data_IF_214003095031
#
_entry.id   IF_214003095031
#
_cell.length_a   1.000
_cell.length_b   1.000
_cell.length_c   1.000
_cell.angle_alpha   90.00
_cell.angle_beta   90.00
_cell.angle_gamma   90.00
#
_symmetry.space_group_name_H-M   'P 1'
#
loop_
_entity.id
_entity.type
_entity.pdbx_description
1 polymer ?
#
# COMPACT_ATOMS: atom_id res chain seq x y z
N UNK A 1 10.21 17.49 -15.52
CA UNK A 1 10.46 16.28 -15.65
C UNK A 1 9.29 15.49 -14.84
N UNK A 2 8.50 15.11 -15.61
CA UNK A 2 7.03 14.46 -15.73
C UNK A 2 7.04 12.85 -15.39
N UNK A 3 8.41 12.42 -15.08
CA UNK A 3 8.65 10.80 -15.11
C UNK A 3 9.17 10.35 -14.53
N UNK A 4 10.02 10.88 -13.15
CA UNK A 4 11.02 11.09 -12.65
C UNK A 4 10.44 9.59 -11.71
N UNK A 5 8.75 9.28 -11.65
CA UNK A 5 8.32 8.57 -10.78
C UNK A 5 7.75 7.09 -11.22
N UNK A 6 7.78 7.24 -12.83
CA UNK A 6 7.28 6.15 -13.50
C UNK A 6 7.37 4.85 -12.93
N UNK A 7 8.96 5.12 -12.76
CA UNK A 7 9.39 3.30 -12.75
C UNK A 7 9.57 2.97 -10.97
N UNK A 8 9.30 4.10 -10.06
CA UNK A 8 8.66 3.97 -8.94
C UNK A 8 7.30 3.24 -8.90
N UNK A 9 6.38 3.46 -9.61
CA UNK A 9 4.85 3.12 -9.77
C UNK A 9 4.78 2.13 -10.45
N UNK A 10 5.68 2.26 -11.59
CA UNK A 10 5.77 -0.02 -11.90
C UNK A 10 6.09 -0.34 -11.09
N UNK A 11 7.32 -0.46 -10.44
CA UNK A 11 7.87 -1.26 -9.26
C UNK A 11 6.75 -1.13 -8.21
N UNK A 12 6.07 -0.13 -7.87
CA UNK A 12 5.00 -0.59 -6.61
C UNK A 12 3.67 -1.22 -6.92
N UNK A 13 3.10 -0.86 -8.71
CA UNK A 13 2.30 -1.80 -9.13
C UNK A 13 2.87 -3.63 -9.48
N UNK A 14 3.86 -3.90 -9.64
CA UNK A 14 4.54 -5.17 -9.97
C UNK A 14 4.13 -5.54 -8.41
N UNK A 15 4.89 -5.36 -7.23
CA UNK A 15 5.04 -5.54 -6.40
C UNK A 15 3.56 -5.78 -5.32
N UNK A 16 2.48 -5.05 -5.53
CA UNK A 16 1.57 -5.55 -5.68
C UNK A 16 0.40 -6.49 -6.21
N UNK A 17 0.81 -6.68 -6.93
CA UNK A 17 0.37 -7.70 -8.18
C UNK A 17 0.82 -9.38 -7.88
N UNK A 18 1.71 -9.40 -7.53
CA UNK A 18 2.95 -10.17 -7.21
C UNK A 18 1.96 -11.25 -6.12
N UNK A 19 0.87 -10.82 -5.33
CA UNK A 19 0.13 -11.79 -4.25
C UNK A 19 -0.66 -12.27 -5.33
N UNK A 20 -1.56 -11.72 -6.29
CA UNK A 20 -2.58 -12.18 -7.28
C UNK A 20 -2.22 -13.02 -7.88
N UNK A 21 -1.01 -13.31 -8.68
CA UNK A 21 -0.68 -14.45 -9.22
C UNK A 21 0.25 -15.88 -8.17
N UNK A 22 0.36 -15.72 -6.84
CA UNK A 22 0.63 -16.48 -6.35
C UNK A 22 -0.18 -17.96 -6.74
N UNK A 23 0.23 -18.86 -6.98
CA UNK A 23 -0.35 -20.58 -7.45
C UNK A 23 -0.95 -20.96 -6.34
N UNK A 24 -1.83 -21.87 -6.45
CA UNK A 24 -3.31 -22.08 -5.15
C UNK A 24 -2.35 -22.87 -4.24
N UNK A 25 -1.54 -22.42 -2.82
CA UNK A 25 -1.04 -22.92 -2.46
C UNK A 25 -1.57 -23.83 -1.38
N UNK A 26 -2.38 -24.69 -1.06
CA UNK A 26 -3.25 -25.09 -0.41
C UNK A 26 -2.13 -25.33 0.70
N UNK A 27 -2.97 -24.32 1.62
CA UNK A 27 -2.16 -24.62 3.32
C UNK A 27 -3.26 -25.38 3.86
N UNK A 28 -2.44 -26.65 4.40
CA UNK A 28 -3.43 -27.63 5.40
C UNK A 28 -4.26 -26.76 6.29
N UNK A 29 -5.78 -26.88 6.58
CA UNK A 29 -6.25 -26.23 7.31
C UNK A 29 -5.57 -26.55 9.10
N UNK A 30 -5.18 -25.19 9.58
CA UNK A 30 -4.28 -25.13 10.60
C UNK A 30 -5.76 -24.96 12.05
N UNK A 31 -5.74 -25.79 12.71
CA UNK A 31 -7.08 -25.71 14.03
C UNK A 31 -6.67 -24.17 14.20
N UNK A 32 -7.15 -23.54 14.00
CA UNK A 32 -7.00 -21.72 14.50
C UNK A 32 -6.54 -20.86 13.30
N UNK A 33 -7.17 -21.17 12.45
CA UNK A 33 -6.33 -20.41 11.10
C UNK A 33 -6.83 -18.77 10.99
N UNK A 34 -7.67 -18.21 11.25
CA UNK A 34 -7.69 -17.02 10.91
C UNK A 34 -9.08 -16.42 11.85
N UNK A 35 -9.22 -16.03 13.26
CA UNK A 35 -9.92 -15.21 14.06
C UNK A 35 -9.70 -13.86 13.28
N UNK A 36 -8.90 -13.60 12.28
CA UNK A 36 -8.37 -12.83 11.57
C UNK A 36 -9.68 -12.25 10.60
N UNK A 37 -10.19 -13.13 9.94
CA UNK A 37 -11.03 -13.33 9.15
C UNK A 37 -12.51 -12.15 9.19
N UNK A 38 -12.27 -12.86 10.21
CA UNK A 38 -14.03 -12.54 11.31
C UNK A 38 -14.05 -11.16 11.59
N UNK A 39 -14.05 -10.00 11.01
CA UNK A 39 -14.25 -8.76 11.33
C UNK A 39 -13.09 -7.84 11.76
N UNK A 40 -12.04 -8.26 12.44
CA UNK A 40 -10.87 -7.63 12.25
C UNK A 40 -10.74 -7.36 11.05
N UNK A 41 -10.26 -7.86 10.05
CA UNK A 41 -10.05 -7.95 8.85
C UNK A 41 -10.25 -6.50 7.96
N UNK A 42 -11.81 -6.15 8.22
CA UNK A 42 -11.75 -4.44 8.01
C UNK A 42 -11.55 -3.32 8.59
N UNK A 43 -11.37 -3.59 9.77
CA UNK A 43 -11.03 -2.22 10.75
C UNK A 43 -9.40 -2.45 10.14
N UNK A 44 -8.64 -3.28 10.42
CA UNK A 44 -7.37 -3.51 9.58
C UNK A 44 -7.41 -3.30 8.32
N UNK A 45 -7.80 -3.23 7.48
CA UNK A 45 -8.23 -2.70 6.24
C UNK A 45 -8.39 -1.06 5.79
N UNK A 46 -9.36 -0.77 6.79
CA UNK A 46 -9.45 0.61 6.76
C UNK A 46 -8.68 1.57 7.36
N UNK A 47 -7.83 0.87 8.49
CA UNK A 47 -6.89 1.38 8.96
C UNK A 47 -5.74 1.25 8.08
N UNK A 48 -5.35 0.84 7.48
CA UNK A 48 -4.15 0.18 6.22
C UNK A 48 -4.38 1.75 5.41
N UNK A 49 -5.87 1.46 4.98
CA UNK A 49 -6.04 2.63 3.50
C UNK A 49 -5.63 3.73 4.44
N UNK A 50 -6.20 3.99 5.44
CA UNK A 50 -6.00 5.47 6.40
C UNK A 50 -4.56 6.04 6.08
N UNK A 51 -3.86 5.28 6.66
CA UNK A 51 -2.40 4.96 6.72
C UNK A 51 -1.42 5.60 5.84
N UNK A 52 -1.93 4.48 4.40
CA UNK A 52 -1.54 5.03 2.86
C UNK A 52 -1.54 6.53 2.99
N UNK A 53 -3.12 6.72 2.54
CA UNK A 53 -3.86 8.07 2.25
C UNK A 53 -2.85 8.98 3.42
N UNK A 54 -2.97 8.95 4.52
CA UNK A 54 -2.38 10.12 5.57
C UNK A 54 -0.53 10.55 5.07
N UNK A 55 -0.35 9.05 5.06
CA UNK A 55 1.46 8.99 5.16
C UNK A 55 1.92 9.78 3.40
N UNK A 56 0.87 9.62 2.39
CA UNK A 56 0.87 10.27 0.93
C UNK A 56 0.90 11.69 1.15
N UNK A 57 -0.41 12.35 2.26
CA UNK A 57 -0.82 13.55 2.24
C UNK A 57 0.60 14.09 2.75
N UNK A 58 1.28 13.49 4.14
CA UNK A 58 2.31 14.15 4.57
C UNK A 58 3.20 14.07 3.76
N UNK A 59 3.84 13.02 2.80
CA UNK A 59 4.89 13.24 2.04
C UNK A 59 4.79 14.27 1.44
N UNK A 60 3.21 14.66 0.63
CA UNK A 60 3.32 15.38 -0.54
C UNK A 60 3.19 17.06 0.16
N UNK A 61 2.93 16.99 1.73
CA UNK A 61 3.43 18.65 1.92
C UNK A 61 4.79 19.20 2.25
N UNK A 62 5.55 17.83 2.40
CA UNK A 62 7.03 18.41 2.12
C UNK A 62 7.20 19.08 1.46
N UNK A 63 6.97 19.58 0.55
CA UNK A 63 7.06 19.79 -1.11
C UNK A 63 7.75 21.41 -0.79
N UNK A 64 9.24 21.63 -1.40
CA UNK A 64 9.53 23.04 -1.12
C UNK A 64 9.43 23.87 -1.74
N UNK A 65 7.99 24.38 -1.59
CA UNK A 65 7.46 25.58 -2.14
C UNK A 65 7.95 26.92 -1.83
N UNK A 66 9.32 26.83 -1.55
CA UNK A 66 9.92 28.13 -1.62
C UNK A 66 10.00 28.99 -2.51
N UNK A 67 9.46 30.00 -2.79
CA UNK A 67 9.05 31.05 -4.30
C UNK A 67 11.03 31.56 -4.45
N UNK A 68 11.13 30.85 -5.86
CA UNK A 68 12.90 31.29 -5.97
C UNK A 68 12.09 32.57 -6.67
N UNK A 69 11.92 33.59 -6.98
CA UNK A 69 11.49 34.57 -7.38
C UNK A 69 12.26 35.76 -6.16
N UNK A 70 13.09 36.86 -7.04
CA UNK A 70 14.29 37.56 -6.63
C UNK A 70 13.01 38.52 -5.92
#
# INVERSE_FOLDING_TARGET
MKFRFLAAAAAAATMAAAPAIAADRVSAPIEGESEMAGGVSLIVALLAAAAVIGGILIAADNGDDDAVSP
#
